data_IF_222303317279
#
_entry.id   IF_222303317279
#
_cell.length_a   1.000
_cell.length_b   1.000
_cell.length_c   1.000
_cell.angle_alpha   90.00
_cell.angle_beta   90.00
_cell.angle_gamma   90.00
#
_symmetry.space_group_name_H-M   'P 1'
#
loop_
_entity.id
_entity.type
_entity.pdbx_description
1 polymer ?
#
# COMPACT_ATOMS: atom_id res chain seq x y z
N UNK A 1 4.45 5.97 -21.92
CA UNK A 1 3.89 6.87 -20.16
C UNK A 1 3.04 6.91 -19.49
N UNK A 2 2.20 6.75 -18.53
CA UNK A 2 1.61 6.46 -17.91
C UNK A 2 1.09 7.77 -16.86
N UNK A 3 0.09 8.49 -17.27
CA UNK A 3 -0.11 9.72 -16.17
C UNK A 3 -1.44 8.92 -15.17
N UNK A 4 -1.39 9.77 -13.98
CA UNK A 4 -2.54 9.14 -13.07
C UNK A 4 -2.18 10.18 -11.64
N UNK A 5 -3.35 9.58 -10.82
CA UNK A 5 -3.41 10.36 -9.42
C UNK A 5 -3.24 9.69 -8.64
N UNK A 6 -3.44 9.70 -7.10
CA UNK A 6 -3.77 9.18 -6.30
C UNK A 6 -5.57 9.69 -5.91
N UNK A 7 -6.24 8.63 -5.58
CA UNK A 7 -7.82 8.31 -6.09
C UNK A 7 -8.41 7.79 -4.75
N UNK A 8 -9.11 8.90 -4.40
CA UNK A 8 -9.99 7.72 -3.30
C UNK A 8 -10.90 6.90 -3.45
N UNK A 9 -10.50 5.67 -2.66
CA UNK A 9 -11.52 4.48 -2.32
C UNK A 9 -12.74 4.54 -1.78
N UNK A 10 -13.04 5.65 -0.95
CA UNK A 10 -14.23 5.90 -0.25
C UNK A 10 -15.15 5.51 -1.27
N UNK A 11 -16.57 4.63 -1.09
CA UNK A 11 -17.57 4.14 -1.39
C UNK A 11 -17.09 2.16 -2.21
N UNK A 12 -15.86 2.29 -1.42
CA UNK A 12 -15.23 1.49 -2.79
C UNK A 12 -14.52 1.08 -3.24
N UNK A 13 -13.16 0.14 -3.66
CA UNK A 13 -11.84 0.19 -4.33
C UNK A 13 -12.41 0.50 -5.80
N UNK A 14 -13.23 -0.25 -6.01
CA UNK A 14 -13.54 -0.45 -7.46
C UNK A 14 -14.19 0.88 -8.10
N UNK A 15 -14.12 1.79 -6.94
CA UNK A 15 -14.89 3.46 -7.51
C UNK A 15 -13.55 3.52 -7.79
N UNK A 16 -12.61 3.89 -7.31
CA UNK A 16 -11.35 4.37 -7.83
C UNK A 16 -11.10 4.49 -9.58
N UNK A 17 -11.54 3.60 -9.60
CA UNK A 17 -11.35 3.56 -11.25
C UNK A 17 -12.59 4.13 -12.38
N UNK A 18 -13.39 4.76 -11.73
CA UNK A 18 -14.79 5.48 -12.55
C UNK A 18 -14.22 7.08 -11.82
N UNK A 19 -13.81 7.39 -10.41
CA UNK A 19 -13.01 8.35 -10.65
C UNK A 19 -11.70 9.08 -11.45
N UNK A 20 -10.70 7.95 -11.69
CA UNK A 20 -9.77 7.65 -12.51
C UNK A 20 -10.01 8.18 -14.34
N UNK A 21 -11.20 7.18 -14.48
CA UNK A 21 -11.81 7.81 -15.56
C UNK A 21 -12.07 9.13 -16.10
N UNK A 22 -13.05 9.91 -14.80
CA UNK A 22 -12.90 10.72 -14.54
C UNK A 22 -12.67 11.80 -15.03
N UNK A 23 -11.23 11.65 -14.80
CA UNK A 23 -9.31 12.63 -14.62
C UNK A 23 -8.98 12.31 -16.26
N UNK A 24 -9.30 11.04 -17.18
CA UNK A 24 -8.28 10.53 -17.83
C UNK A 24 -6.86 10.13 -17.32
N UNK A 25 -7.01 9.28 -16.13
CA UNK A 25 -6.02 8.83 -15.62
C UNK A 25 -5.32 7.66 -16.54
N UNK A 26 -4.51 7.27 -16.44
CA UNK A 26 -4.03 5.83 -17.32
C UNK A 26 -3.52 4.91 -16.06
N UNK A 27 -2.90 5.15 -15.09
CA UNK A 27 -3.00 4.61 -13.55
C UNK A 27 -3.05 5.58 -12.34
N UNK A 28 -2.77 4.28 -11.20
CA UNK A 28 -3.44 5.08 -10.05
C UNK A 28 -2.80 4.65 -8.67
N UNK A 29 -3.05 5.42 -7.70
CA UNK A 29 -2.48 4.93 -6.49
C UNK A 29 -3.60 5.20 -5.81
N UNK A 30 -3.90 4.14 -4.65
CA UNK A 30 -4.63 3.97 -3.45
C UNK A 30 -4.18 3.92 -2.43
N UNK A 31 -5.19 3.93 -1.36
CA UNK A 31 -5.21 3.46 -0.13
C UNK A 31 -6.12 2.12 0.24
N UNK A 32 -4.96 1.13 0.60
CA UNK A 32 -5.97 -0.06 0.60
C UNK A 32 -7.13 -0.17 2.14
N UNK A 33 -6.48 0.83 2.96
CA UNK A 33 -7.17 1.16 4.13
C UNK A 33 -6.30 2.41 4.49
N UNK A 34 -7.62 2.90 5.73
CA UNK A 34 -7.42 4.13 6.10
C UNK A 34 -5.69 4.62 6.63
N UNK A 35 -5.06 4.86 6.23
CA UNK A 35 -3.63 5.91 6.08
C UNK A 35 -3.11 6.20 7.03
N UNK A 36 -4.34 6.83 8.33
CA UNK A 36 -3.96 7.47 10.00
C UNK A 36 -4.24 6.51 11.30
N UNK A 37 -4.67 4.99 10.97
CA UNK A 37 -4.85 4.17 11.77
C UNK A 37 -4.12 2.46 11.56
N UNK A 38 -3.84 2.16 12.70
CA UNK A 38 -3.38 1.07 12.58
C UNK A 38 -4.21 -0.15 12.63
N UNK A 39 -5.33 0.06 13.04
CA UNK A 39 -6.35 -0.93 12.02
C UNK A 39 -6.60 -1.09 10.69
N UNK A 40 -5.80 -2.16 10.34
CA UNK A 40 -6.36 -2.57 8.96
C UNK A 40 -7.79 -2.96 8.86
N UNK A 41 -8.10 -2.91 7.51
CA UNK A 41 -9.40 -3.24 6.95
C UNK A 41 -9.11 -4.09 5.62
N UNK A 42 -8.70 -5.17 5.55
CA UNK A 42 -8.22 -5.89 4.06
C UNK A 42 -9.81 -5.64 3.29
N UNK A 43 -9.71 -5.77 1.42
CA UNK A 43 -10.73 -5.84 0.79
C UNK A 43 -11.17 -7.03 1.54
N UNK A 44 -12.64 -7.33 0.84
CA UNK A 44 -13.15 -8.56 0.74
C UNK A 44 -13.09 -9.52 -0.67
N UNK A 45 -13.41 -10.65 -1.16
CA UNK A 45 -12.83 -11.14 -1.82
C UNK A 45 -13.81 -11.19 -3.23
N UNK A 46 -14.82 -10.47 -2.71
CA UNK A 46 -15.75 -9.56 -3.79
C UNK A 46 -15.81 -8.28 -4.28
N UNK A 47 -14.68 -7.63 -3.42
CA UNK A 47 -14.07 -6.26 -3.50
C UNK A 47 -13.04 -6.70 -4.45
N UNK A 48 -12.06 -7.64 -4.18
CA UNK A 48 -11.03 -7.94 -4.54
C UNK A 48 -11.17 -7.84 -6.17
N UNK A 49 -12.23 -9.00 -6.34
CA UNK A 49 -12.91 -9.94 -7.93
C UNK A 49 -13.18 -8.07 -8.62
N UNK A 50 -13.81 -7.37 -7.64
CA UNK A 50 -15.03 -6.09 -8.82
C UNK A 50 -13.87 -5.24 -9.07
N UNK A 51 -12.52 -5.13 -8.36
CA UNK A 51 -11.63 -4.18 -8.30
C UNK A 51 -10.84 -4.66 -9.80
N UNK A 52 -10.68 -5.47 -9.86
CA UNK A 52 -9.73 -6.14 -11.06
C UNK A 52 -10.52 -6.15 -12.32
N UNK A 53 -11.59 -6.67 -12.30
CA UNK A 53 -12.78 -6.57 -13.26
C UNK A 53 -12.58 -5.28 -14.09
N UNK A 54 -12.85 -4.09 -13.21
CA UNK A 54 -12.89 -2.73 -12.93
C UNK A 54 -11.71 -2.50 -13.76
N UNK A 55 -10.93 -2.78 -13.27
CA UNK A 55 -9.00 -2.58 -14.07
C UNK A 55 -9.03 -3.01 -15.38
N UNK A 56 -9.46 -4.21 -15.81
CA UNK A 56 -9.43 -4.75 -16.65
C UNK A 56 -10.52 -3.94 -17.66
N UNK A 57 -11.72 -3.58 -17.57
CA UNK A 57 -12.76 -3.10 -18.23
C UNK A 57 -12.26 -1.57 -18.27
N UNK A 58 -11.44 -0.78 -17.88
CA UNK A 58 -11.29 0.47 -17.83
C UNK A 58 -10.27 0.66 -18.97
N UNK A 59 -9.31 -0.33 -18.93
CA UNK A 59 -7.76 -0.03 -19.05
C UNK A 59 -7.02 0.38 -18.52
N UNK A 60 -7.28 0.92 -17.15
CA UNK A 60 -6.44 1.49 -16.02
C UNK A 60 -5.50 1.21 -15.15
N UNK A 61 -4.32 1.21 -15.50
CA UNK A 61 -3.27 0.37 -15.12
C UNK A 61 -1.82 1.13 -14.90
N UNK A 62 -0.54 0.53 -14.55
CA UNK A 62 -0.78 0.03 -12.95
C UNK A 62 -1.21 0.48 -12.15
N UNK A 63 -1.58 -0.28 -10.83
CA UNK A 63 -2.10 0.18 -9.59
C UNK A 63 -1.16 -0.34 -8.93
N UNK A 64 -1.06 1.32 -7.70
CA UNK A 64 -0.20 0.71 -6.54
C UNK A 64 -0.60 1.45 -5.31
N UNK A 65 -0.43 0.48 -4.42
CA UNK A 65 -0.71 0.93 -3.20
C UNK A 65 0.12 2.11 -2.79
N UNK A 66 -0.52 2.83 -1.69
CA UNK A 66 0.15 3.36 -0.95
C UNK A 66 -0.05 3.18 0.88
N UNK A 67 1.55 2.92 1.31
CA UNK A 67 1.23 2.12 3.39
C UNK A 67 0.93 3.17 3.83
N UNK A 68 0.42 3.30 4.95
CA UNK A 68 0.05 3.86 6.27
C UNK A 68 0.97 4.99 6.55
N UNK A 69 0.74 6.59 6.54
CA UNK A 69 1.25 7.21 7.20
C UNK A 69 2.38 6.70 8.16
N UNK A 70 2.06 5.90 9.42
CA UNK A 70 2.50 5.78 10.40
C UNK A 70 3.56 4.68 10.39
N UNK A 71 4.17 4.19 9.14
CA UNK A 71 4.87 3.10 9.15
C UNK A 71 6.17 3.93 9.82
N UNK A 72 6.73 3.18 10.40
CA UNK A 72 8.44 3.84 10.90
C UNK A 72 9.47 3.07 11.14
N UNK A 73 10.22 2.07 10.25
CA UNK A 73 11.25 1.10 10.22
C UNK A 73 12.65 1.62 11.08
N UNK A 74 12.34 2.86 10.94
CA UNK A 74 13.77 3.46 12.01
C UNK A 74 12.81 3.48 13.04
N UNK A 75 11.78 3.16 13.58
CA UNK A 75 10.82 3.37 15.13
C UNK A 75 11.52 2.80 16.41
N UNK A 76 10.60 3.04 17.30
CA UNK A 76 10.27 2.23 18.72
C UNK A 76 10.19 0.88 18.25
N UNK A 77 10.87 -0.33 18.96
CA UNK A 77 10.42 -1.39 18.86
C UNK A 77 9.57 -1.54 18.94
N UNK A 78 8.53 -1.44 19.36
CA UNK A 78 6.46 -1.49 19.46
C UNK A 78 6.51 -0.32 18.07
N UNK A 79 7.29 0.30 17.50
CA UNK A 79 6.67 1.08 16.16
C UNK A 79 6.91 -0.01 14.86
N UNK A 80 8.20 -0.84 15.28
CA UNK A 80 9.14 -1.15 14.19
C UNK A 80 7.69 -2.74 14.04
N UNK A 81 7.10 -3.06 14.60
CA UNK A 81 6.55 -4.20 14.93
C UNK A 81 5.21 -4.16 14.26
N UNK A 82 4.28 -3.22 14.88
CA UNK A 82 3.40 -1.91 14.09
C UNK A 82 3.35 -1.56 12.44
N UNK A 83 4.69 -1.84 12.17
CA UNK A 83 5.07 -1.27 10.84
C UNK A 83 5.38 -2.56 9.91
N UNK A 84 5.78 -3.62 10.59
CA UNK A 84 5.71 -5.01 9.91
C UNK A 84 4.28 -5.45 9.51
N UNK A 85 3.80 -5.41 10.31
CA UNK A 85 2.36 -5.97 10.35
C UNK A 85 1.09 -5.21 9.14
N UNK A 86 1.87 -3.91 9.25
CA UNK A 86 0.90 -2.50 8.88
C UNK A 86 1.50 -3.12 7.31
N UNK A 87 2.86 -3.03 6.74
CA UNK A 87 3.36 -3.82 5.37
C UNK A 87 3.18 -4.75 4.89
N UNK A 88 3.56 -5.70 5.83
CA UNK A 88 2.57 -7.16 5.42
C UNK A 88 1.06 -6.93 4.84
N UNK A 89 -0.19 -6.46 5.59
CA UNK A 89 -1.51 -5.97 5.92
C UNK A 89 -1.52 -5.24 3.81
N UNK A 90 -0.23 -4.56 3.75
CA UNK A 90 -1.02 -3.86 2.56
C UNK A 90 -0.10 -4.57 1.29
N UNK A 91 1.02 -5.40 1.60
CA UNK A 91 1.70 -6.40 0.52
C UNK A 91 0.43 -7.82 0.00
N UNK A 92 -0.95 -8.00 1.37
CA UNK A 92 -1.53 -8.95 0.91
C UNK A 92 -2.69 -8.48 0.03
N UNK A 93 -3.10 -7.27 0.33
CA UNK A 93 -4.14 -6.26 0.08
C UNK A 93 -3.68 -5.92 -2.00
N UNK A 94 -2.31 -6.24 -2.01
CA UNK A 94 -2.04 -5.50 -3.11
C UNK A 94 -2.10 -6.65 -3.65
N UNK A 95 -1.51 -8.07 -3.37
CA UNK A 95 -2.17 -9.43 -4.42
C UNK A 95 -3.23 -9.58 -4.42
N UNK A 96 -4.11 -9.21 -3.48
CA UNK A 96 -5.65 -9.30 -3.42
C UNK A 96 -6.20 -8.68 -4.61
N UNK A 97 -5.61 -7.48 -4.74
CA UNK A 97 -6.21 -6.49 -5.61
C UNK A 97 -5.41 -6.75 -7.25
N UNK A 98 -4.38 -7.49 -7.40
CA UNK A 98 -3.55 -7.32 -8.73
C UNK A 98 -2.80 -6.10 -8.95
N UNK A 99 -2.61 -5.48 -7.72
CA UNK A 99 -2.23 -4.11 -7.69
C UNK A 99 0.02 -4.58 -7.73
N UNK A 100 0.32 -3.56 -8.45
CA UNK A 100 2.28 -4.26 -8.97
C UNK A 100 2.55 -3.77 -7.90
N UNK A 101 2.75 -3.02 -6.22
CA UNK A 101 3.36 -2.76 -5.06
C UNK A 101 2.41 -1.59 -4.42
N UNK A 102 3.62 -1.86 -3.21
CA UNK A 102 2.91 -0.51 -2.18
C UNK A 102 4.10 0.17 -2.07
N UNK A 103 3.83 1.57 -2.33
CA UNK A 103 4.74 2.69 -1.74
C UNK A 103 4.50 3.08 -0.48
N UNK A 104 5.64 3.27 0.33
CA UNK A 104 5.51 3.92 1.62
C UNK A 104 6.70 4.79 1.61
N UNK A 105 7.03 5.39 3.26
CA UNK A 105 8.15 6.15 3.85
C UNK A 105 8.78 5.50 4.38
N UNK A 106 9.73 5.31 4.84
CA UNK A 106 10.80 4.67 5.57
C UNK A 106 10.94 5.02 6.85
N UNK A 107 10.16 6.00 6.77
CA UNK A 107 10.00 6.47 8.58
C UNK A 107 11.22 7.62 9.08
N UNK A 108 11.30 7.82 10.08
CA UNK A 108 11.88 8.99 10.46
C UNK A 108 12.67 8.28 11.76
N UNK A 109 14.38 8.66 11.70
CA UNK A 109 15.24 8.42 12.64
C UNK A 109 15.32 9.31 13.98
N UNK A 110 14.31 9.89 14.39
CA UNK A 110 13.47 10.93 15.37
C UNK A 110 14.92 11.32 15.83
N UNK A 111 15.97 11.73 15.62
CA UNK A 111 17.27 12.47 15.99
C UNK A 111 18.37 11.24 16.58
N UNK A 112 18.38 10.41 15.95
CA UNK A 112 19.18 9.06 16.32
C UNK A 112 20.43 8.58 14.58
N UNK A 113 20.08 9.65 13.64
CA UNK A 113 20.90 9.60 12.66
C UNK A 113 20.49 8.38 12.12
N UNK A 114 20.94 8.35 11.00
CA UNK A 114 20.13 7.60 9.64
C UNK A 114 21.05 5.93 10.12
N UNK A 115 22.54 6.38 10.42
CA UNK A 115 23.08 5.00 10.69
C UNK A 115 22.66 4.25 11.55
N UNK A 116 22.04 4.47 12.31
CA UNK A 116 21.71 4.31 13.73
C UNK A 116 20.11 3.22 13.50
N UNK A 117 19.87 3.64 12.16
CA UNK A 117 18.56 2.56 12.03
C UNK A 117 18.62 2.28 10.66
N UNK A 118 20.05 2.48 9.82
CA UNK A 118 19.87 1.43 8.94
C UNK A 118 19.71 -0.29 8.83
N UNK A 119 20.24 -0.74 9.86
CA UNK A 119 19.85 -2.30 10.14
C UNK A 119 19.13 -2.61 10.64
N UNK A 120 18.01 -1.61 11.23
CA UNK A 120 17.14 -1.71 12.06
C UNK A 120 15.97 -2.16 10.60
N UNK A 121 16.14 -1.00 9.81
CA UNK A 121 15.03 -0.64 8.84
C UNK A 121 15.20 -1.83 7.63
N UNK A 122 16.22 -2.50 7.24
CA UNK A 122 16.52 -3.40 6.44
C UNK A 122 16.13 -4.85 7.25
N UNK A 123 16.50 -5.07 8.58
CA UNK A 123 16.10 -6.42 8.81
C UNK A 123 14.37 -6.25 8.76
N UNK A 124 13.62 -5.42 9.38
CA UNK A 124 12.11 -4.70 9.65
C UNK A 124 11.54 -5.17 7.94
N UNK A 125 12.46 -4.75 7.00
CA UNK A 125 12.14 -5.00 5.28
C UNK A 125 12.21 -6.26 5.02
N UNK A 126 13.40 -7.03 5.35
CA UNK A 126 13.37 -8.59 5.02
C UNK A 126 12.54 -9.31 5.90
N UNK A 127 12.01 -8.94 7.06
CA UNK A 127 10.76 -9.41 8.21
C UNK A 127 9.36 -9.64 7.30
N UNK A 128 9.15 -8.15 7.04
CA UNK A 128 7.83 -7.88 6.23
C UNK A 128 7.52 -8.73 4.91
N UNK A 129 8.90 -8.80 3.70
CA UNK A 129 8.26 -9.18 2.76
C UNK A 129 8.59 -10.70 2.41
N UNK A 130 9.30 -11.45 4.08
CA UNK A 130 9.82 -12.72 3.95
C UNK A 130 7.82 -13.81 4.72
N UNK A 131 7.28 -12.85 5.05
CA UNK A 131 5.94 -13.41 4.66
C UNK A 131 5.00 -12.53 4.21
N UNK A 132 4.93 -11.97 3.44
CA UNK A 132 4.31 -11.46 2.53
C UNK A 132 4.25 -12.23 1.17
N UNK A 133 3.23 -11.95 0.35
CA UNK A 133 3.23 -12.49 -1.10
C UNK A 133 3.70 -12.42 -2.05
N UNK A 134 4.65 -13.35 -2.81
CA UNK A 134 5.73 -13.19 -3.97
C UNK A 134 5.17 -12.44 -5.21
N UNK A 135 4.41 -12.41 -4.88
CA UNK A 135 3.33 -12.00 -6.32
C UNK A 135 3.03 -10.04 -6.49
N UNK A 136 3.87 -9.63 -5.63
CA UNK A 136 3.51 -8.10 -5.47
C UNK A 136 5.23 -7.69 -5.63
#
# INVERSE_FOLDING_TARGET
MRLGAHVSTAGGPAKAFDKAVDIGAETIQIFASSPRAWKFKMPTEEQSLEFRERGESTGIGPVFLHGSYLVNVGGSPEIVEKSIDCLINNLVAASKLGAEGVIFHGGSHKGRGFDAVLDQAATTLNEALSRSPDDV
#
